data_IF_686204617568
#
_entry.id   IF_686204617568
#
_cell.length_a   1.000
_cell.length_b   1.000
_cell.length_c   1.000
_cell.angle_alpha   90.00
_cell.angle_beta   90.00
_cell.angle_gamma   90.00
#
_symmetry.space_group_name_H-M   'P 1'
#
loop_
_entity.id
_entity.type
_entity.pdbx_description
1 polymer ?
#
# COMPACT_ATOMS: atom_id res chain seq x y z
N UNK A 1 -17.70 7.50 -6.62
CA UNK A 1 -17.76 8.17 -8.03
C UNK A 1 -18.41 7.53 -8.86
N UNK A 2 -18.27 6.54 -9.50
CA UNK A 2 -18.71 5.65 -10.63
C UNK A 2 -20.79 5.60 -9.79
N UNK A 3 -20.48 4.95 -8.56
CA UNK A 3 -22.18 4.84 -8.25
C UNK A 3 -22.95 6.29 -8.56
N UNK A 4 -22.01 7.53 -7.61
CA UNK A 4 -22.96 8.58 -7.44
C UNK A 4 -23.25 9.12 -9.17
N UNK A 5 -22.34 9.30 -10.09
CA UNK A 5 -22.81 9.53 -11.28
C UNK A 5 -24.05 8.83 -11.89
N UNK A 6 -24.12 7.32 -11.83
CA UNK A 6 -25.27 6.53 -12.41
C UNK A 6 -26.73 7.26 -11.51
N UNK A 7 -25.99 7.40 -10.17
CA UNK A 7 -27.79 7.85 -8.87
C UNK A 7 -28.29 9.43 -9.92
N UNK A 8 -26.97 10.00 -10.14
CA UNK A 8 -27.38 11.76 -10.62
C UNK A 8 -28.49 11.02 -11.74
N UNK A 9 -27.92 9.86 -13.11
CA UNK A 9 -28.62 9.85 -14.00
C UNK A 9 -30.20 9.52 -13.74
N UNK A 10 -30.66 8.22 -12.76
CA UNK A 10 -31.73 7.77 -11.67
C UNK A 10 -32.50 9.64 -11.46
N UNK A 11 -31.83 9.93 -10.16
CA UNK A 11 -32.85 10.85 -9.13
C UNK A 11 -32.81 12.30 -9.64
N UNK A 12 -31.27 12.98 -10.67
CA UNK A 12 -31.66 14.22 -10.83
C UNK A 12 -32.72 14.99 -11.17
N UNK A 13 -33.17 15.88 -10.34
CA UNK A 13 -34.49 16.85 -10.55
C UNK A 13 -33.90 18.52 -10.59
N UNK A 14 -34.95 18.69 -11.93
CA UNK A 14 -34.65 20.11 -12.14
C UNK A 14 -35.21 21.18 -11.29
N UNK A 15 -36.43 20.72 -10.17
CA UNK A 15 -36.40 21.30 -8.98
C UNK A 15 -35.88 22.13 -8.04
N UNK A 16 -34.92 20.97 -7.49
CA UNK A 16 -33.82 20.66 -7.04
C UNK A 16 -32.62 22.11 -7.45
N UNK A 17 -32.36 21.49 -9.13
CA UNK A 17 -30.62 22.14 -9.49
C UNK A 17 -31.94 22.50 -10.88
N UNK A 18 -31.98 24.13 -10.89
CA UNK A 18 -32.58 24.81 -12.41
C UNK A 18 -31.73 24.17 -13.63
N UNK A 19 -30.47 24.45 -12.98
CA UNK A 19 -29.39 24.77 -14.37
C UNK A 19 -28.85 23.34 -14.87
N UNK A 20 -29.27 22.34 -14.06
CA UNK A 20 -29.49 20.96 -14.33
C UNK A 20 -30.32 20.12 -15.41
N UNK A 21 -30.12 19.06 -15.69
CA UNK A 21 -30.93 17.81 -15.89
C UNK A 21 -31.95 17.34 -15.38
N UNK A 22 -33.25 16.54 -15.77
CA UNK A 22 -34.02 15.60 -15.04
C UNK A 22 -33.46 14.08 -15.29
N UNK A 23 -33.32 13.12 -14.29
CA UNK A 23 -32.94 12.42 -14.32
C UNK A 23 -33.69 11.31 -14.72
N UNK A 24 -34.18 9.85 -15.03
CA UNK A 24 -34.80 9.27 -15.63
C UNK A 24 -36.05 9.23 -14.68
N UNK A 25 -36.07 9.15 -13.52
CA UNK A 25 -37.17 9.20 -12.73
C UNK A 25 -38.33 10.33 -12.69
N UNK A 26 -37.58 11.97 -13.15
CA UNK A 26 -38.34 12.53 -13.35
C UNK A 26 -38.80 13.06 -14.69
N UNK A 27 -38.89 11.35 -15.52
CA UNK A 27 -39.18 12.16 -17.36
C UNK A 27 -37.91 12.12 -17.89
N UNK A 28 -36.59 12.31 -17.71
CA UNK A 28 -35.56 12.30 -18.70
C UNK A 28 -35.10 10.43 -18.76
N UNK A 29 -34.89 9.83 -19.60
CA UNK A 29 -34.46 8.62 -19.66
C UNK A 29 -33.17 8.72 -20.43
N UNK A 30 -32.55 9.81 -20.95
CA UNK A 30 -31.63 9.92 -21.92
C UNK A 30 -30.40 10.66 -21.18
N UNK A 31 -30.85 11.22 -19.69
CA UNK A 31 -29.78 11.38 -18.35
C UNK A 31 -28.63 10.13 -18.23
N UNK A 32 -29.68 9.08 -18.17
CA UNK A 32 -28.82 7.84 -17.59
C UNK A 32 -27.51 7.53 -18.85
N UNK A 33 -28.11 7.82 -20.15
CA UNK A 33 -26.95 7.44 -21.02
C UNK A 33 -26.01 8.82 -21.26
N UNK A 34 -26.39 10.07 -21.20
CA UNK A 34 -24.99 11.14 -20.76
C UNK A 34 -24.49 10.78 -19.65
N UNK A 35 -24.92 10.28 -18.23
CA UNK A 35 -24.13 9.90 -17.66
C UNK A 35 -23.36 7.98 -17.52
N UNK A 36 -23.76 7.26 -18.26
CA UNK A 36 -22.89 6.25 -18.80
C UNK A 36 -21.83 6.11 -19.47
N UNK A 37 -21.57 7.45 -20.44
CA UNK A 37 -20.77 7.96 -21.70
C UNK A 37 -19.66 8.58 -20.79
N UNK A 38 -20.46 9.75 -19.58
CA UNK A 38 -19.06 10.52 -18.94
C UNK A 38 -18.45 9.27 -18.04
N UNK A 39 -18.78 7.91 -17.18
CA UNK A 39 -18.82 7.66 -16.38
C UNK A 39 -17.32 6.76 -17.45
N UNK A 40 -17.85 6.48 -18.89
CA UNK A 40 -16.90 5.67 -20.00
C UNK A 40 -15.65 5.97 -19.96
N UNK A 41 -15.63 7.51 -20.69
CA UNK A 41 -15.13 8.57 -20.47
C UNK A 41 -13.93 8.69 -19.97
N UNK A 42 -14.18 8.99 -18.59
CA UNK A 42 -13.27 9.04 -17.24
C UNK A 42 -12.76 8.10 -17.21
N UNK A 43 -13.04 6.55 -16.76
CA UNK A 43 -12.54 5.82 -16.77
C UNK A 43 -11.29 5.74 -17.85
N UNK A 44 -11.55 5.73 -19.22
CA UNK A 44 -10.59 5.37 -20.11
C UNK A 44 -9.47 6.87 -20.05
N UNK A 45 -9.89 7.87 -19.73
CA UNK A 45 -9.12 9.42 -19.75
C UNK A 45 -8.22 8.69 -18.34
N UNK A 46 -8.26 8.45 -17.26
CA UNK A 46 -7.70 7.58 -15.61
C UNK A 46 -6.81 6.35 -16.08
N UNK A 47 -7.49 5.62 -16.86
CA UNK A 47 -6.32 4.49 -16.89
C UNK A 47 -5.47 4.56 -17.94
N UNK A 48 -5.89 5.10 -19.27
CA UNK A 48 -4.94 5.98 -20.64
C UNK A 48 -3.58 6.79 -19.52
N UNK A 49 -4.52 7.80 -19.09
CA UNK A 49 -3.59 8.64 -18.22
C UNK A 49 -2.40 8.04 -17.49
N UNK A 50 -2.86 7.27 -16.49
CA UNK A 50 -1.94 6.70 -15.50
C UNK A 50 -1.28 5.76 -16.27
N UNK A 51 -1.51 4.87 -16.73
CA UNK A 51 -0.73 4.08 -17.75
C UNK A 51 0.40 4.91 -18.79
N UNK A 52 0.17 5.82 -19.44
CA UNK A 52 1.01 6.27 -19.83
C UNK A 52 2.20 6.91 -18.62
N UNK A 53 1.64 7.61 -17.70
CA UNK A 53 2.85 8.12 -16.60
C UNK A 53 3.37 7.01 -15.99
N UNK A 54 3.07 6.13 -15.73
CA UNK A 54 3.33 4.73 -15.09
C UNK A 54 4.92 4.12 -16.20
N UNK A 55 4.40 4.18 -17.13
CA UNK A 55 5.35 3.41 -18.89
C UNK A 55 6.47 4.66 -18.60
N UNK A 56 5.99 5.68 -18.94
CA UNK A 56 7.26 7.13 -18.86
C UNK A 56 8.43 6.90 -17.40
N UNK A 57 7.64 6.58 -16.31
CA UNK A 57 8.15 6.76 -15.14
C UNK A 57 9.00 5.22 -15.00
N UNK A 58 8.49 4.47 -15.26
CA UNK A 58 9.32 2.97 -15.38
C UNK A 58 10.15 3.01 -16.36
N UNK A 59 10.33 3.23 -17.72
CA UNK A 59 11.07 4.08 -18.17
C UNK A 59 12.41 4.99 -17.69
N UNK A 60 12.09 5.53 -17.37
CA UNK A 60 13.19 6.86 -16.60
C UNK A 60 14.13 6.28 -15.16
N UNK A 61 12.90 5.66 -14.14
CA UNK A 61 13.51 5.68 -12.85
C UNK A 61 13.21 3.96 -12.25
N UNK A 62 12.29 3.56 -12.93
CA UNK A 62 11.96 2.09 -12.32
C UNK A 62 11.04 2.10 -11.54
N UNK A 63 9.81 2.01 -11.66
CA UNK A 63 8.93 2.32 -10.52
C UNK A 63 8.58 0.85 -9.33
N UNK A 64 9.04 -0.22 -9.79
CA UNK A 64 8.88 -1.43 -9.18
C UNK A 64 10.11 -1.90 -8.35
N UNK A 65 10.51 -1.94 -7.10
CA UNK A 65 11.65 -2.32 -6.52
C UNK A 65 11.68 -3.99 -6.85
N UNK A 66 13.33 -3.72 -6.63
CA UNK A 66 13.99 -5.81 -7.29
C UNK A 66 13.50 -5.98 -6.25
N UNK A 67 13.11 -7.47 -6.64
CA UNK A 67 12.75 -8.60 -6.40
C UNK A 67 13.87 -9.30 -4.65
N UNK A 68 14.62 -8.62 -4.63
CA UNK A 68 15.50 -8.58 -3.18
C UNK A 68 15.33 -7.78 -2.15
N UNK A 69 15.09 -6.64 -2.97
CA UNK A 69 14.63 -5.31 -1.81
C UNK A 69 13.14 -5.28 -1.34
N UNK A 70 12.22 -6.35 -1.96
CA UNK A 70 10.80 -6.54 -1.76
C UNK A 70 10.94 -7.77 -0.60
N UNK A 71 12.19 -9.17 -0.98
CA UNK A 71 12.29 -9.68 0.36
C UNK A 71 12.99 -9.56 1.35
N UNK A 72 13.62 -8.54 1.40
CA UNK A 72 14.46 -7.78 2.63
C UNK A 72 13.00 -6.76 3.36
N UNK A 73 12.28 -5.98 3.17
CA UNK A 73 11.37 -5.56 3.32
C UNK A 73 11.17 -3.75 3.23
N UNK A 74 10.10 -3.56 2.32
CA UNK A 74 10.45 -2.08 1.74
C UNK A 74 10.63 -0.95 3.12
N UNK A 75 10.09 -1.45 4.53
CA UNK A 75 10.39 -0.39 5.37
C UNK A 75 11.93 -0.27 5.79
N UNK A 76 12.68 -1.21 5.80
CA UNK A 76 13.99 -1.55 5.76
C UNK A 76 15.06 -0.54 4.62
N UNK A 77 14.12 -1.15 3.49
CA UNK A 77 15.03 -0.67 2.70
C UNK A 77 14.92 0.84 1.77
N UNK A 78 13.61 1.23 2.21
CA UNK A 78 13.25 2.42 2.30
C UNK A 78 13.05 3.58 2.98
N UNK A 79 12.93 3.12 4.32
CA UNK A 79 12.74 4.07 4.94
C UNK A 79 13.79 4.05 6.38
N UNK A 80 14.40 3.07 6.27
CA UNK A 80 15.44 2.89 7.44
C UNK A 80 14.89 2.59 9.09
N UNK A 81 13.82 2.11 8.98
CA UNK A 81 12.80 1.95 10.27
C UNK A 81 12.23 0.43 9.98
N UNK A 82 12.38 -0.50 11.15
CA UNK A 82 11.82 -1.54 11.18
C UNK A 82 10.43 -1.60 11.99
N UNK A 83 9.12 -1.74 10.94
CA UNK A 83 7.94 -1.53 11.21
C UNK A 83 7.49 -2.70 12.06
N UNK A 84 8.28 -3.65 12.46
CA UNK A 84 8.16 -4.45 13.81
C UNK A 84 9.18 -5.48 14.20
N UNK A 85 9.93 -4.83 15.28
CA UNK A 85 10.61 -6.20 16.33
C UNK A 85 9.32 -6.38 16.97
N UNK A 86 8.91 -8.00 16.07
CA UNK A 86 8.17 -8.99 16.67
C UNK A 86 8.50 -9.81 17.81
N UNK A 87 8.71 -9.70 18.89
CA UNK A 87 9.39 -10.65 19.79
C UNK A 87 9.88 -11.04 20.25
N UNK A 88 11.52 -10.32 20.65
CA UNK A 88 12.31 -10.64 21.12
C UNK A 88 12.95 -11.72 21.54
N UNK A 89 13.97 -11.98 19.56
CA UNK A 89 14.48 -13.22 19.81
C UNK A 89 16.57 -12.51 19.52
N UNK A 90 16.57 -11.74 20.37
CA UNK A 90 18.25 -11.07 20.38
C UNK A 90 19.07 -11.53 21.53
N UNK A 91 18.45 -13.25 22.15
CA UNK A 91 18.85 -13.45 23.10
C UNK A 91 20.01 -14.65 22.37
N UNK A 92 20.42 -14.15 21.48
CA UNK A 92 21.38 -15.51 21.11
C UNK A 92 22.88 -15.28 20.80
N UNK A 93 23.10 -13.80 20.45
CA UNK A 93 24.02 -13.37 19.39
C UNK A 93 25.46 -12.59 20.25
N UNK A 94 24.88 -12.26 21.85
CA UNK A 94 25.88 -11.16 22.33
C UNK A 94 26.61 -12.00 23.38
N UNK A 95 26.74 -13.42 23.33
CA UNK A 95 26.96 -14.20 24.56
C UNK A 95 28.17 -15.18 24.46
N UNK A 96 29.03 -15.07 23.20
CA UNK A 96 29.78 -16.19 22.55
C UNK A 96 31.10 -15.54 22.39
N UNK A 97 31.37 -14.31 21.89
CA UNK A 97 32.76 -13.84 21.90
C UNK A 97 33.52 -13.77 23.28
N UNK A 98 34.78 -13.94 23.36
CA UNK A 98 35.98 -13.85 23.68
C UNK A 98 35.49 -14.15 25.73
N UNK A 99 34.70 -14.43 26.39
CA UNK A 99 35.18 -14.41 27.81
C UNK A 99 33.95 -15.65 27.96
N UNK A 100 33.31 -15.96 27.15
CA UNK A 100 33.28 -17.76 27.66
C UNK A 100 34.49 -18.86 27.54
N UNK A 101 35.40 -18.89 26.68
CA UNK A 101 36.40 -19.33 26.40
C UNK A 101 37.40 -19.13 27.63
N UNK A 102 37.79 -18.03 27.95
CA UNK A 102 38.50 -17.34 29.36
C UNK A 102 38.29 -18.64 30.90
N UNK A 103 36.62 -18.55 30.62
CA UNK A 103 36.20 -19.10 32.02
C UNK A 103 36.45 -20.87 32.04
N UNK A 104 36.69 -21.64 30.52
CA UNK A 104 37.12 -23.00 30.94
C UNK A 104 38.54 -23.22 31.05
N UNK A 105 39.30 -22.49 31.46
CA UNK A 105 40.27 -22.78 31.50
C UNK A 105 41.07 -22.74 33.15
N UNK A 106 40.13 -22.49 33.59
CA UNK A 106 40.63 -22.23 35.58
C UNK A 106 40.32 -23.99 36.38
N UNK A 107 41.35 -24.02 36.68
CA UNK A 107 41.20 -25.33 37.43
C UNK A 107 40.27 -25.41 38.74
N UNK A 108 39.19 -26.18 38.62
CA UNK A 108 38.31 -26.26 40.05
C UNK A 108 38.87 -26.55 41.02
N UNK A 109 39.14 -25.73 42.06
CA UNK A 109 39.81 -26.33 43.62
C UNK A 109 38.86 -26.59 44.23
N UNK A 110 38.99 -27.89 44.93
CA UNK A 110 38.00 -28.69 45.60
C UNK A 110 37.65 -28.35 46.88
N UNK A 111 36.51 -27.48 47.59
CA UNK A 111 36.70 -27.35 49.12
C UNK A 111 37.12 -28.47 50.05
N UNK A 112 37.21 -28.43 51.40
CA UNK A 112 37.82 -29.18 51.95
C UNK A 112 36.34 -29.62 52.29
N UNK A 113 36.03 -31.03 53.21
CA UNK A 113 35.34 -31.22 53.74
C UNK A 113 35.43 -31.81 54.77
N UNK A 114 34.88 -30.89 56.00
CA UNK A 114 34.50 -31.35 57.43
C UNK A 114 33.37 -30.99 57.79
#
# INVERSE_FOLDING_TARGET
GTWGALATGFFAWKAINPDGGDGLLHGNPGQVWIQLTAIAASWVFAFVGTFVILKVLDALMGLRVSEQDEAAGLDLSQHSETAYMLGGSSYGEYSGGAFAGAMRAAPSKAPPAH
#
